data_IF_793336691152
#
_entry.id   IF_793336691152
#
_cell.length_a   1.000
_cell.length_b   1.000
_cell.length_c   1.000
_cell.angle_alpha   90.00
_cell.angle_beta   90.00
_cell.angle_gamma   90.00
#
_symmetry.space_group_name_H-M   'P 1'
#
loop_
_entity.id
_entity.type
_entity.pdbx_description
1 polymer ?
#
# COMPACT_ATOMS: atom_id res chain seq x y z
N UNK A 1 -3.95 4.26 8.29
CA UNK A 1 -4.84 4.78 7.01
C UNK A 1 -5.98 4.15 6.44
N UNK A 2 -5.78 2.78 6.07
CA UNK A 2 -7.07 2.08 5.76
C UNK A 2 -7.69 1.05 6.64
N UNK A 3 -7.33 1.12 8.16
CA UNK A 3 -7.90 1.03 9.63
C UNK A 3 -9.32 2.44 9.44
N UNK A 4 -8.94 3.32 9.07
CA UNK A 4 -9.99 4.41 9.30
C UNK A 4 -11.31 5.07 7.79
N UNK A 5 -10.09 4.30 6.73
CA UNK A 5 -10.92 4.27 5.33
C UNK A 5 -11.97 3.25 5.82
N UNK A 6 -11.57 2.32 6.12
CA UNK A 6 -12.49 1.28 6.34
C UNK A 6 -13.98 1.78 7.20
N UNK A 7 -14.26 2.26 7.94
CA UNK A 7 -14.72 3.19 8.68
C UNK A 7 -15.53 4.23 8.15
N UNK A 8 -15.64 5.14 6.96
CA UNK A 8 -16.21 5.45 6.16
C UNK A 8 -17.28 4.85 5.19
N UNK A 9 -18.17 6.12 5.13
CA UNK A 9 -19.11 5.27 3.98
C UNK A 9 -18.90 5.16 2.83
N UNK A 10 -19.64 4.13 2.29
CA UNK A 10 -19.41 3.55 0.91
C UNK A 10 -19.59 5.01 -0.04
N UNK A 11 -20.51 5.86 0.34
CA UNK A 11 -20.97 6.89 -0.82
C UNK A 11 -20.89 8.17 -0.13
N UNK A 12 -20.44 8.92 -0.67
CA UNK A 12 -19.70 10.52 -0.13
C UNK A 12 -21.16 11.60 -0.58
N UNK A 13 -21.39 12.01 0.07
CA UNK A 13 -22.31 13.35 -0.56
C UNK A 13 -21.82 14.33 -0.99
N UNK A 14 -20.32 14.62 -1.10
CA UNK A 14 -19.67 15.39 -1.24
C UNK A 14 -18.25 15.52 -2.17
N UNK A 15 -18.40 14.13 -2.81
CA UNK A 15 -17.50 13.46 -4.11
C UNK A 15 -15.71 13.58 -2.82
N UNK A 16 -15.78 14.11 -1.48
CA UNK A 16 -14.86 13.92 -0.97
C UNK A 16 -14.12 12.35 -0.44
N UNK A 17 -13.66 11.55 -1.53
CA UNK A 17 -12.73 10.19 -1.07
C UNK A 17 -13.28 9.18 0.19
N UNK A 18 -14.30 8.77 -0.21
CA UNK A 18 -14.64 7.26 0.05
C UNK A 18 -15.54 6.37 -0.77
N UNK A 19 -15.09 5.98 -1.90
CA UNK A 19 -15.71 4.96 -2.80
C UNK A 19 -15.63 3.48 -1.82
N UNK A 20 -15.95 2.48 -2.11
CA UNK A 20 -15.86 1.13 -1.84
C UNK A 20 -14.65 0.96 -1.79
N UNK A 21 -13.98 0.38 -0.10
CA UNK A 21 -12.57 -0.13 0.40
C UNK A 21 -12.32 -1.09 0.63
N UNK A 22 -11.40 -2.06 -0.23
CA UNK A 22 -10.81 -3.41 0.60
C UNK A 22 -9.20 -3.58 0.71
N UNK A 23 -8.51 -3.67 1.63
CA UNK A 23 -7.37 -3.61 2.09
C UNK A 23 -6.66 -4.60 3.07
N UNK A 24 -6.17 -5.65 2.14
CA UNK A 24 -5.03 -6.93 3.03
C UNK A 24 -4.02 -6.07 3.70
N UNK A 25 -4.14 -6.43 5.01
CA UNK A 25 -3.27 -5.83 5.58
C UNK A 25 -1.70 -6.62 5.87
N UNK A 26 -1.63 -7.64 4.84
CA UNK A 26 -0.68 -8.88 5.14
C UNK A 26 -0.19 -8.43 3.55
N UNK A 27 1.62 -8.31 4.68
CA UNK A 27 2.67 -8.14 3.21
C UNK A 27 3.43 -9.05 2.58
N UNK A 28 2.96 -9.93 2.64
CA UNK A 28 3.67 -11.38 2.24
C UNK A 28 5.06 -11.98 2.46
N UNK A 29 5.67 -11.19 3.57
CA UNK A 29 6.77 -11.04 3.66
C UNK A 29 6.64 -12.44 5.39
N UNK A 30 8.22 -13.34 4.96
CA UNK A 30 8.83 -14.06 5.81
C UNK A 30 8.08 -13.52 7.14
N UNK A 31 7.71 -12.25 7.98
CA UNK A 31 7.30 -12.06 9.22
C UNK A 31 5.88 -11.30 9.07
N UNK A 32 5.36 -11.96 7.61
CA UNK A 32 3.71 -11.79 7.62
C UNK A 32 3.20 -13.02 8.54
N UNK A 33 1.79 -12.78 9.44
CA UNK A 33 1.02 -13.31 10.36
C UNK A 33 0.19 -14.19 9.11
N UNK A 34 0.33 -15.76 9.66
CA UNK A 34 -0.64 -16.53 8.99
C UNK A 34 -2.18 -15.95 8.89
N UNK A 35 -2.49 -15.39 9.67
CA UNK A 35 -3.71 -15.04 9.97
C UNK A 35 -3.91 -13.57 9.14
N UNK A 36 -4.81 -13.60 8.03
CA UNK A 36 -5.16 -12.30 6.98
C UNK A 36 -6.14 -11.48 7.66
N UNK A 37 -5.55 -10.35 7.75
CA UNK A 37 -6.73 -9.42 8.37
C UNK A 37 -6.82 -8.46 6.90
N UNK A 38 -8.14 -8.45 6.96
CA UNK A 38 -8.56 -7.29 5.30
C UNK A 38 -9.83 -6.14 5.92
N UNK A 39 -9.43 -4.83 5.89
CA UNK A 39 -10.27 -3.94 6.15
C UNK A 39 -11.10 -3.48 5.01
N UNK A 40 -12.54 -3.39 5.29
CA UNK A 40 -13.32 -2.97 4.16
C UNK A 40 -14.15 -1.91 4.63
N UNK A 41 -14.99 -1.03 3.95
CA UNK A 41 -16.35 -0.64 3.89
C UNK A 41 -17.70 -1.51 3.19
N UNK A 42 -17.35 -2.66 2.56
CA UNK A 42 -17.93 -3.12 2.05
C UNK A 42 -18.77 -4.33 3.01
N UNK A 43 -20.23 -4.97 2.03
CA UNK A 43 -21.08 -5.29 2.76
C UNK A 43 -20.10 -7.18 3.35
N UNK A 44 -19.66 -7.56 2.30
CA UNK A 44 -18.70 -8.80 2.40
C UNK A 44 -17.59 -8.45 1.72
N UNK A 45 -16.36 -9.75 2.14
CA UNK A 45 -15.04 -9.30 1.79
C UNK A 45 -14.91 -10.97 0.90
N UNK A 46 -14.40 -11.40 -0.09
CA UNK A 46 -14.03 -12.63 -0.61
C UNK A 46 -12.50 -12.71 -0.68
N UNK A 47 -11.85 -13.60 -0.06
CA UNK A 47 -10.63 -13.84 -0.63
C UNK A 47 -10.22 -14.95 -1.21
N UNK A 48 -9.40 -14.89 -1.74
CA UNK A 48 -8.32 -15.67 -2.61
C UNK A 48 -7.02 -16.00 -2.10
N UNK A 49 -6.22 -17.20 -2.13
CA UNK A 49 -5.19 -17.17 -1.69
C UNK A 49 -4.91 -18.62 -3.00
N UNK A 50 -3.21 -17.70 -4.01
CA UNK A 50 -2.96 -18.40 -4.63
C UNK A 50 -4.01 -18.96 -6.19
N UNK A 51 -4.59 -18.04 -6.15
CA UNK A 51 -5.55 -18.28 -7.07
C UNK A 51 -7.07 -19.73 -6.61
N UNK A 52 -6.50 -20.38 -5.44
CA UNK A 52 -7.50 -21.13 -5.04
C UNK A 52 -9.16 -20.48 -5.28
N UNK A 53 -9.91 -21.40 -4.49
CA UNK A 53 -11.52 -20.62 -4.27
C UNK A 53 -11.46 -19.79 -3.64
N UNK A 54 -12.30 -19.10 -3.80
CA UNK A 54 -12.56 -17.93 -2.55
C UNK A 54 -13.26 -18.57 -1.21
N UNK A 55 -13.01 -17.91 -0.10
CA UNK A 55 -13.69 -17.96 0.97
C UNK A 55 -14.65 -15.95 1.45
N UNK A 56 -15.66 -16.53 1.42
CA UNK A 56 -16.19 -14.93 1.89
C UNK A 56 -16.94 -14.73 3.16
N UNK A 57 -16.43 -14.16 4.20
CA UNK A 57 -16.74 -13.72 5.26
C UNK A 57 -17.89 -12.28 5.32
N UNK A 58 -18.78 -11.72 5.90
CA UNK A 58 -19.75 -10.51 5.86
C UNK A 58 -18.67 -9.85 6.85
N UNK A 59 -18.44 -8.30 6.58
CA UNK A 59 -18.12 -7.61 7.91
C UNK A 59 -19.06 -7.20 8.96
N UNK A 60 -18.58 -7.22 9.80
CA UNK A 60 -19.36 -7.54 10.95
C UNK A 60 -19.27 -5.85 11.55
N UNK A 61 -20.53 -5.50 12.47
CA UNK A 61 -20.24 -4.53 13.29
C UNK A 61 -20.35 -4.58 14.50
N UNK A 62 -19.24 -3.93 15.60
CA UNK A 62 -19.42 -3.93 17.12
C UNK A 62 -19.93 -2.91 17.54
N UNK A 63 -21.26 -3.02 17.99
CA UNK A 63 -22.49 -2.13 19.09
C UNK A 63 -21.17 -1.12 19.96
N UNK A 64 -21.59 0.07 19.85
CA UNK A 64 -20.48 0.71 20.95
C UNK A 64 -19.26 0.72 20.46
N UNK A 65 -18.69 0.21 19.27
CA UNK A 65 -17.33 0.43 19.12
C UNK A 65 -16.96 0.56 17.36
N UNK A 66 -15.88 0.17 16.47
CA UNK A 66 -16.19 -0.14 15.16
C UNK A 66 -16.98 -0.29 14.32
N UNK A 67 -17.72 0.71 13.65
CA UNK A 67 -19.09 0.28 12.57
C UNK A 67 -18.35 -0.93 11.79
N UNK A 68 -17.24 -1.12 11.34
CA UNK A 68 -16.85 -2.17 10.87
C UNK A 68 -15.18 -2.89 11.03
N UNK A 69 -15.76 -4.23 11.64
CA UNK A 69 -14.81 -4.88 12.30
C UNK A 69 -14.12 -5.49 11.09
N UNK A 70 -12.03 -5.43 11.03
CA UNK A 70 -11.30 -5.97 10.01
C UNK A 70 -12.30 -7.17 10.09
N UNK A 71 -12.03 -7.94 8.64
CA UNK A 71 -12.28 -9.35 8.26
C UNK A 71 -11.25 -10.09 8.76
N UNK A 72 -10.98 -11.26 9.50
CA UNK A 72 -10.45 -12.12 9.74
C UNK A 72 -10.01 -13.56 9.04
N UNK A 73 -9.12 -13.50 8.54
CA UNK A 73 -9.13 -15.39 7.40
C UNK A 73 -8.11 -15.66 8.13
N UNK A 74 -8.19 -16.91 8.97
CA UNK A 74 -7.16 -17.61 9.84
C UNK A 74 -6.36 -18.82 8.92
N UNK A 75 -5.23 -18.44 9.40
CA UNK A 75 -3.91 -19.05 8.76
C UNK A 75 -4.49 -19.44 6.94
N UNK A 76 -4.90 -18.01 6.60
CA UNK A 76 -4.76 -18.26 4.95
C UNK A 76 -3.60 -17.84 4.09
N UNK A 77 -2.20 -17.66 5.15
CA UNK A 77 -1.08 -17.63 4.50
C UNK A 77 -0.21 -18.36 5.39
N UNK A 78 0.45 -19.15 4.72
CA UNK A 78 2.12 -19.67 5.08
C UNK A 78 3.04 -19.28 4.28
N UNK A 79 3.97 -18.49 4.77
CA UNK A 79 5.06 -18.38 3.91
C UNK A 79 5.87 -19.16 3.01
N UNK A 80 6.33 -20.40 4.44
CA UNK A 80 7.02 -21.65 3.71
C UNK A 80 6.43 -21.92 2.59
N UNK A 81 5.18 -22.79 2.63
CA UNK A 81 4.48 -23.20 1.71
C UNK A 81 4.37 -22.66 0.24
N UNK A 82 4.01 -21.14 0.60
CA UNK A 82 4.19 -20.36 -0.95
C UNK A 82 5.57 -20.08 -1.02
N UNK A 83 6.79 -19.95 -0.74
CA UNK A 83 8.26 -20.17 -0.75
C UNK A 83 8.05 -21.76 -1.67
N UNK A 84 7.74 -22.80 -1.20
CA UNK A 84 8.10 -23.69 -1.86
C UNK A 84 7.16 -24.19 -3.26
N UNK A 85 5.96 -23.11 -3.03
CA UNK A 85 5.20 -23.02 -4.48
C UNK A 85 5.89 -22.57 -5.88
N UNK A 86 6.48 -20.75 -4.99
CA UNK A 86 7.32 -20.30 -6.34
C UNK A 86 8.37 -21.17 -6.41
N UNK A 87 9.51 -21.86 -5.87
CA UNK A 87 10.53 -22.30 -6.47
C UNK A 87 10.01 -23.53 -7.19
N UNK A 88 8.67 -23.71 -6.89
CA UNK A 88 8.55 -24.97 -7.93
C UNK A 88 8.31 -24.36 -9.37
N UNK A 89 8.10 -23.17 -9.84
CA UNK A 89 8.13 -22.34 -11.16
C UNK A 89 6.73 -21.68 -10.88
N UNK A 90 5.50 -21.82 -10.39
CA UNK A 90 4.87 -21.50 -10.01
C UNK A 90 4.22 -20.02 -9.04
N UNK A 91 5.73 -19.52 -9.06
CA UNK A 91 6.15 -17.97 -8.40
C UNK A 91 4.59 -17.00 -8.67
N UNK A 92 4.47 -17.13 -9.95
CA UNK A 92 3.30 -15.99 -10.44
C UNK A 92 2.01 -16.05 -9.89
N UNK A 93 1.49 -17.54 -9.67
CA UNK A 93 0.49 -17.80 -8.84
C UNK A 93 0.41 -17.20 -7.26
N UNK A 94 1.88 -16.79 -6.32
CA UNK A 94 1.33 -16.73 -5.27
C UNK A 94 1.21 -15.18 -4.93
N UNK A 95 -0.14 -15.39 -4.23
CA UNK A 95 -0.84 -13.66 -4.54
C UNK A 95 -2.15 -14.33 -2.91
N UNK A 96 -2.65 -12.94 -2.52
CA UNK A 96 -3.46 -12.92 -2.04
C UNK A 96 -4.32 -11.89 -2.75
N UNK A 97 -5.55 -12.35 -2.90
CA UNK A 97 -6.62 -11.25 -3.76
C UNK A 97 -7.97 -10.94 -3.10
N UNK A 98 -8.03 -9.85 -2.22
CA UNK A 98 -9.21 -9.42 -1.52
C UNK A 98 -10.07 -9.03 -2.80
N UNK A 99 -11.59 -9.46 -2.26
CA UNK A 99 -12.60 -8.78 -3.30
C UNK A 99 -13.73 -8.13 -2.18
N UNK A 100 -14.03 -6.82 -2.43
CA UNK A 100 -15.02 -6.67 -1.66
C UNK A 100 -16.62 -5.87 -2.53
N UNK A 101 -17.74 -6.84 -1.64
CA UNK A 101 -18.75 -6.81 -2.11
C UNK A 101 -20.25 -5.77 -1.67
N UNK A 102 -20.94 -5.26 -2.49
CA UNK A 102 -21.82 -4.59 -2.05
C UNK A 102 -23.11 -5.34 -2.57
N UNK A 103 -24.20 -5.58 -1.72
CA UNK A 103 -25.19 -6.23 -2.92
C UNK A 103 -25.07 -7.52 -3.36
N UNK A 104 -24.20 -8.21 -3.16
CA UNK A 104 -23.65 -9.60 -3.96
C UNK A 104 -22.60 -9.17 -5.15
N UNK A 105 -22.10 -8.03 -5.55
CA UNK A 105 -21.45 -7.70 -6.75
C UNK A 105 -20.01 -7.04 -6.20
N UNK A 106 -19.01 -7.92 -7.15
CA UNK A 106 -17.51 -7.19 -6.50
C UNK A 106 -17.97 -5.69 -7.22
N UNK A 107 -17.21 -4.77 -6.37
CA UNK A 107 -17.15 -3.15 -6.64
C UNK A 107 -15.64 -2.87 -6.47
N UNK A 108 -14.71 -3.46 -5.26
CA UNK A 108 -13.50 -3.07 -5.52
C UNK A 108 -12.74 -4.38 -4.94
N UNK A 109 -11.34 -4.59 -5.59
CA UNK A 109 -10.74 -5.42 -5.04
C UNK A 109 -8.83 -4.78 -4.79
N UNK A 110 -8.38 -5.85 -4.54
CA UNK A 110 -7.15 -5.21 -3.68
C UNK A 110 -6.00 -6.28 -3.89
N UNK A 111 -4.66 -6.52 -4.39
CA UNK A 111 -4.11 -7.73 -4.52
C UNK A 111 -2.74 -7.52 -3.98
N UNK A 112 -2.28 -8.66 -2.91
CA UNK A 112 -0.72 -8.47 -2.51
C UNK A 112 -0.17 -9.45 -3.07
N UNK A 113 1.16 -9.64 -3.55
CA UNK A 113 1.93 -10.57 -3.44
C UNK A 113 3.34 -10.01 -3.00
N UNK A 114 4.30 -11.41 -2.69
CA UNK A 114 5.82 -11.16 -2.54
C UNK A 114 6.75 -10.62 -3.34
N UNK A 115 7.29 -9.46 -2.85
CA UNK A 115 7.75 -8.88 -4.00
C UNK A 115 9.51 -9.74 -4.16
N UNK A 116 9.71 -9.96 -5.08
CA UNK A 116 10.94 -10.67 -5.85
C UNK A 116 11.91 -9.91 -5.61
N UNK A 117 13.35 -9.73 -6.22
CA UNK A 117 14.30 -8.76 -5.72
C UNK A 117 13.97 -7.65 -6.08
N UNK A 118 14.98 -6.56 -5.60
CA UNK A 118 14.94 -5.32 -5.96
C UNK A 118 15.55 -5.07 -7.62
N UNK A 119 14.86 -4.12 -7.98
CA UNK A 119 15.19 -4.00 -8.97
C UNK A 119 14.99 -2.53 -9.69
N UNK A 120 14.46 -1.65 -8.90
CA UNK A 120 13.62 -0.37 -9.72
C UNK A 120 13.68 0.43 -8.81
N UNK A 121 13.61 2.06 -8.04
CA UNK A 121 13.29 2.72 -7.36
C UNK A 121 12.22 3.41 -8.23
N UNK A 122 11.07 3.41 -7.80
CA UNK A 122 9.69 4.43 -7.74
C UNK A 122 9.56 5.48 -7.15
N UNK A 123 9.90 6.67 -7.90
CA UNK A 123 9.09 7.49 -6.56
C UNK A 123 7.36 8.05 -7.31
N UNK A 124 7.14 8.29 -5.97
CA UNK A 124 5.47 9.23 -6.09
C UNK A 124 5.67 10.08 -5.66
N UNK A 125 5.22 11.04 -5.87
CA UNK A 125 4.62 12.42 -4.96
C UNK A 125 3.52 12.01 -4.21
N UNK A 126 3.70 12.53 -2.54
CA UNK A 126 2.65 12.28 -1.80
C UNK A 126 1.95 14.23 -1.93
N UNK A 127 0.89 14.01 -2.27
CA UNK A 127 0.02 15.19 -2.64
C UNK A 127 -1.35 14.54 -2.50
N UNK A 128 -2.49 15.80 -2.13
CA UNK A 128 -3.72 15.20 -1.61
C UNK A 128 -3.65 15.60 -3.35
N UNK A 129 -4.95 14.78 -4.21
CA UNK A 129 -5.82 14.91 -5.16
C UNK A 129 -6.19 16.36 -5.71
N UNK A 130 -6.18 17.20 -6.44
CA UNK A 130 -6.63 18.46 -6.59
C UNK A 130 -6.43 19.92 -5.94
N UNK A 131 -4.44 19.00 -5.44
CA UNK A 131 -4.13 20.68 -5.02
C UNK A 131 -2.56 20.90 -5.34
N UNK A 132 -3.07 22.13 -6.41
CA UNK A 132 -1.84 22.34 -7.34
C UNK A 132 -1.02 22.86 -6.80
N UNK A 133 0.38 22.53 -7.25
CA UNK A 133 1.82 23.02 -6.97
C UNK A 133 2.44 24.39 -7.41
N UNK A 134 2.62 24.94 -6.58
CA UNK A 134 3.10 26.47 -7.42
C UNK A 134 4.75 26.71 -7.42
N UNK A 135 5.44 27.16 -8.39
CA UNK A 135 6.69 27.50 -8.14
C UNK A 135 7.18 29.04 -7.12
N UNK A 136 6.87 29.17 -5.91
CA UNK A 136 6.31 30.28 -5.48
C UNK A 136 7.20 30.78 -4.32
N UNK A 137 8.19 29.62 -3.92
CA UNK A 137 9.16 29.80 -2.94
C UNK A 137 8.96 29.30 -2.07
N UNK A 138 7.55 28.68 -1.42
CA UNK A 138 6.74 28.61 0.14
C UNK A 138 6.12 27.06 -0.18
N UNK A 139 5.85 26.61 -1.66
CA UNK A 139 5.19 25.31 -1.76
C UNK A 139 6.25 23.77 -1.58
N UNK A 140 6.05 23.28 -0.32
CA UNK A 140 7.05 21.74 -0.40
C UNK A 140 5.71 20.32 -0.14
N UNK A 141 6.38 19.57 -0.83
CA UNK A 141 5.47 18.10 -0.96
C UNK A 141 6.63 17.48 -0.31
N UNK A 142 5.99 16.21 -0.46
CA UNK A 142 6.78 15.09 -0.03
C UNK A 142 6.93 13.95 -1.42
N UNK A 143 8.67 13.70 -1.71
CA UNK A 143 8.87 12.77 -2.50
C UNK A 143 8.90 11.34 -1.78
N UNK A 144 8.19 10.55 -2.01
CA UNK A 144 8.38 9.16 -1.46
C UNK A 144 9.06 8.10 -2.32
N UNK A 145 10.30 7.69 -2.03
CA UNK A 145 11.52 6.35 -3.27
C UNK A 145 10.70 5.41 -2.48
N UNK A 146 10.23 4.11 -3.19
CA UNK A 146 9.79 3.13 -2.82
C UNK A 146 10.85 2.01 -3.69
N UNK A 147 11.65 1.12 -3.04
CA UNK A 147 12.58 0.03 -3.78
C UNK A 147 11.22 -0.73 -4.07
N UNK A 148 11.13 -1.42 -5.17
CA UNK A 148 10.42 -1.92 -5.96
C UNK A 148 10.82 -3.58 -6.88
N UNK A 149 10.72 -4.73 -6.85
CA UNK A 149 11.09 -5.42 -8.08
C UNK A 149 10.55 -4.77 -9.46
N UNK A 150 10.74 -5.88 -10.91
CA UNK A 150 10.49 -5.73 -11.86
C UNK A 150 9.02 -5.53 -12.17
N UNK A 151 8.27 -5.83 -11.33
CA UNK A 151 6.22 -5.60 -11.23
C UNK A 151 6.36 -4.90 -10.66
N UNK A 152 6.75 -3.77 -10.29
CA UNK A 152 6.59 -2.93 -9.17
C UNK A 152 5.98 -2.90 -7.77
N UNK A 153 6.05 -4.58 -7.00
CA UNK A 153 5.89 -4.78 -6.01
C UNK A 153 6.85 -4.20 -4.63
N UNK A 154 6.54 -3.62 -3.77
CA UNK A 154 7.27 -3.05 -3.17
C UNK A 154 7.96 -3.74 -2.04
N UNK A 155 9.56 -3.75 -1.78
CA UNK A 155 10.65 -4.89 -1.37
C UNK A 155 10.25 -4.24 0.03
N UNK A 156 9.57 -4.30 0.74
CA UNK A 156 9.30 -4.42 2.25
C UNK A 156 10.53 -4.54 3.40
N UNK A 157 11.19 -5.53 3.21
CA UNK A 157 12.19 -6.31 3.92
C UNK A 157 13.90 -5.93 3.86
N UNK A 158 13.49 -4.51 2.42
CA UNK A 158 14.96 -3.68 1.77
C UNK A 158 15.68 -2.66 3.08
N UNK A 159 16.79 -2.31 3.66
CA UNK A 159 17.10 -1.83 4.39
C UNK A 159 18.31 -1.31 3.80
N UNK A 160 18.67 -1.17 2.73
CA UNK A 160 19.39 0.06 2.25
C UNK A 160 19.03 1.34 2.19
N UNK A 161 20.12 2.28 1.42
CA UNK A 161 20.00 3.97 1.90
C UNK A 161 19.71 4.18 0.57
N UNK A 162 18.95 5.50 0.14
CA UNK A 162 18.40 6.33 -1.19
C UNK A 162 19.27 7.67 -1.05
N UNK A 163 19.93 7.68 -2.27
CA UNK A 163 20.40 9.67 -2.09
C UNK A 163 19.17 10.04 -3.32
N UNK A 164 18.96 10.96 -2.49
CA UNK A 164 18.31 12.03 -3.39
C UNK A 164 19.02 13.23 -3.67
N UNK A 165 18.74 13.52 -4.96
CA UNK A 165 19.55 14.94 -5.73
C UNK A 165 18.09 15.47 -6.31
N UNK A 166 18.40 16.62 -6.55
CA UNK A 166 17.34 17.58 -7.15
C UNK A 166 18.04 18.54 -8.38
N UNK A 167 17.03 18.49 -9.72
CA UNK A 167 17.67 19.67 -10.51
C UNK A 167 16.79 20.24 -11.08
N UNK A 168 16.83 21.62 -11.29
CA UNK A 168 16.44 22.83 -11.48
C UNK A 168 15.86 23.41 -10.62
N UNK A 169 14.76 24.47 -10.85
CA UNK A 169 14.19 25.71 -9.67
C UNK A 169 13.27 24.75 -8.62
N UNK A 170 13.79 23.68 -7.90
CA UNK A 170 13.61 23.29 -6.55
C UNK A 170 14.60 23.05 -5.84
N UNK A 171 14.51 22.44 -4.15
CA UNK A 171 15.66 22.20 -3.51
C UNK A 171 15.04 21.47 -2.88
N UNK A 172 15.61 20.30 -2.23
CA UNK A 172 15.48 19.26 -0.99
C UNK A 172 15.99 19.88 0.04
N UNK A 173 14.88 19.85 0.96
CA UNK A 173 15.30 20.13 2.61
C UNK A 173 15.95 19.15 3.11
N UNK A 174 17.30 19.98 2.92
CA UNK A 174 18.90 18.74 4.27
C UNK A 174 19.49 19.78 4.64
N UNK A 175 19.80 19.21 5.46
CA UNK A 175 21.62 20.00 6.32
C UNK A 175 22.44 19.53 5.94
N UNK A 176 22.45 18.59 4.11
CA UNK A 176 24.15 18.77 3.58
C UNK A 176 24.39 19.47 2.94
N UNK A 177 25.54 19.84 3.19
CA UNK A 177 25.39 20.98 1.95
C UNK A 177 26.03 21.47 1.09
N UNK A 178 25.88 19.93 0.14
CA UNK A 178 25.91 19.35 -1.40
C UNK A 178 24.57 19.22 -1.87
N UNK A 179 23.51 19.53 -0.74
CA UNK A 179 22.10 19.64 -1.12
C UNK A 179 21.40 18.56 -1.69
N UNK A 180 22.19 17.14 -1.46
CA UNK A 180 21.76 15.99 -1.81
C UNK A 180 21.16 15.67 0.14
N UNK A 181 20.27 14.81 -0.13
CA UNK A 181 19.62 14.29 0.74
C UNK A 181 19.69 12.36 1.10
N UNK A 182 20.51 11.67 2.03
CA UNK A 182 20.58 10.26 2.41
C UNK A 182 19.74 9.84 2.99
N UNK A 183 18.74 8.89 2.86
CA UNK A 183 17.97 8.28 3.88
C UNK A 183 18.24 6.87 4.15
N UNK A 184 17.60 6.61 5.00
CA UNK A 184 17.15 4.87 5.18
C UNK A 184 16.62 4.77 4.91
N UNK A 185 16.26 3.70 3.96
CA UNK A 185 15.03 2.39 3.32
C UNK A 185 14.33 2.14 4.83
N UNK A 186 12.78 2.74 5.04
CA UNK A 186 12.29 1.57 6.20
C UNK A 186 10.66 1.26 5.83
N UNK A 187 10.57 -0.44 5.64
CA UNK A 187 9.86 -1.09 5.16
C UNK A 187 9.51 -0.54 3.49
N UNK A 188 10.72 -0.46 2.70
CA UNK A 188 10.52 -0.60 1.68
C UNK A 188 10.46 0.82 0.75
N UNK A 189 10.22 1.91 1.49
CA UNK A 189 10.41 3.39 1.32
C UNK A 189 11.18 4.26 2.17
N UNK A 190 11.45 5.61 1.96
CA UNK A 190 12.39 6.54 2.16
C UNK A 190 11.43 7.66 1.62
N UNK A 191 11.44 8.65 2.47
CA UNK A 191 10.35 10.15 1.99
C UNK A 191 11.33 11.17 1.87
N UNK A 192 11.32 12.35 0.94
CA UNK A 192 12.40 13.06 0.74
C UNK A 192 11.03 14.56 0.88
N UNK A 193 11.60 16.08 1.47
CA UNK A 193 10.57 16.95 1.21
C UNK A 193 11.67 17.87 0.14
N UNK A 194 11.13 18.22 -0.84
CA UNK A 194 10.94 19.03 -1.78
C UNK A 194 10.23 20.70 -1.40
N UNK A 195 11.00 21.88 -1.88
CA UNK A 195 10.08 22.96 -2.07
C UNK A 195 10.58 23.59 -3.40
N UNK A 196 9.31 23.84 -3.99
CA UNK A 196 9.86 24.85 -5.07
C UNK A 196 10.34 25.82 -5.25
N UNK A 197 11.31 26.22 -5.86
CA UNK A 197 11.73 27.73 -5.79
C UNK A 197 10.81 28.61 -6.73
N UNK A 198 10.55 29.97 -6.56
CA UNK A 198 10.56 31.15 -6.86
C UNK A 198 11.11 31.11 -8.29
N UNK A 199 10.44 31.31 -9.54
CA UNK A 199 11.10 31.61 -10.72
C UNK A 199 11.74 33.27 -11.03
#
# INVERSE_FOLDING_TARGET
>A
YYAFMSQRPQKTRNGLGSGPVVHIANECTPFSPEDVTVFSNCDSVRLSVNGGPPVEKKVASCPGGLKRVPVVFPKAWDFMENKKLARGGKEGAVKLVAEGLIGGKVVVRHEVRPARRAEKIRLTLDREDGVDLYANGSDVFAVVAEVTDGRGTVKRLNDEEIVFSVEGPAELLTDSPDGTLTQPVKWGSAPALVRLGAK
#
